data_IF_864053912829
#
_entry.id   IF_864053912829
#
_cell.length_a   1.000
_cell.length_b   1.000
_cell.length_c   1.000
_cell.angle_alpha   90.00
_cell.angle_beta   90.00
_cell.angle_gamma   90.00
#
_symmetry.space_group_name_H-M   'P 1'
#
loop_
_entity.id
_entity.type
_entity.pdbx_description
1 polymer ?
#
# COMPACT_ATOMS: atom_id res chain seq x y z
N UNK A 1 17.66 -27.83 -12.07
CA UNK A 1 16.39 -27.59 -13.26
C UNK A 1 16.03 -26.21 -12.66
N UNK A 2 15.61 -25.41 -14.09
CA UNK A 2 14.75 -24.02 -13.54
C UNK A 2 13.38 -24.16 -13.13
N UNK A 3 13.39 -23.20 -12.42
CA UNK A 3 11.97 -23.30 -11.59
C UNK A 3 10.38 -23.06 -13.34
N UNK A 4 9.72 -24.42 -13.08
CA UNK A 4 8.46 -24.19 -13.89
C UNK A 4 7.25 -23.18 -12.75
N UNK A 5 7.50 -22.03 -14.16
CA UNK A 5 6.39 -21.03 -13.14
C UNK A 5 5.00 -20.98 -13.70
N UNK A 6 3.88 -20.34 -13.97
CA UNK A 6 2.76 -19.85 -14.98
C UNK A 6 3.35 -19.25 -16.25
N UNK A 7 2.98 -19.36 -17.19
CA UNK A 7 3.19 -18.38 -18.63
C UNK A 7 3.36 -17.12 -18.28
N UNK A 8 1.94 -16.71 -17.73
CA UNK A 8 1.72 -15.43 -17.58
C UNK A 8 2.36 -14.59 -16.82
N UNK A 9 3.13 -15.24 -15.19
CA UNK A 9 3.75 -14.32 -14.82
C UNK A 9 5.61 -14.72 -15.42
N UNK A 10 6.12 -15.85 -16.38
CA UNK A 10 7.12 -15.12 -16.60
C UNK A 10 7.00 -14.21 -17.78
N UNK A 11 5.87 -13.80 -17.99
CA UNK A 11 5.79 -12.55 -19.75
C UNK A 11 5.74 -11.22 -18.82
N UNK A 12 5.90 -10.96 -17.60
CA UNK A 12 5.73 -10.39 -16.87
C UNK A 12 7.08 -9.06 -16.77
N UNK A 13 7.37 -7.76 -17.06
CA UNK A 13 8.34 -7.43 -16.82
C UNK A 13 8.55 -6.64 -15.20
N UNK A 14 9.18 -6.86 -14.83
CA UNK A 14 9.30 -6.44 -13.56
C UNK A 14 9.14 -4.68 -13.21
N UNK A 15 8.51 -4.71 -11.86
CA UNK A 15 8.46 -3.22 -11.61
C UNK A 15 9.64 -2.71 -11.11
N UNK A 16 10.16 -1.78 -11.83
CA UNK A 16 11.31 -0.69 -10.98
C UNK A 16 10.69 0.70 -10.29
N UNK A 17 10.90 0.03 -8.88
CA UNK A 17 10.86 0.75 -7.94
C UNK A 17 11.56 2.02 -7.84
N UNK A 18 11.66 3.93 -7.38
CA UNK A 18 12.07 4.45 -7.17
C UNK A 18 13.26 3.97 -6.41
N UNK A 19 14.49 4.47 -6.76
CA UNK A 19 15.71 4.08 -5.41
C UNK A 19 16.15 4.99 -4.44
N UNK A 20 16.02 3.71 -3.40
CA UNK A 20 16.72 3.86 -2.13
C UNK A 20 17.77 5.12 -1.52
N UNK A 21 17.39 6.10 -0.90
CA UNK A 21 18.12 6.98 -0.23
C UNK A 21 19.58 6.37 -0.04
N UNK A 22 19.67 5.53 0.61
CA UNK A 22 21.00 5.16 1.04
C UNK A 22 21.51 4.68 0.11
N UNK A 23 21.05 3.83 -0.43
CA UNK A 23 22.23 3.32 -2.30
C UNK A 23 21.91 4.37 -3.03
N UNK A 24 21.31 5.09 -3.32
CA UNK A 24 21.70 6.44 -4.14
C UNK A 24 22.94 7.22 -3.37
N UNK A 25 22.72 6.75 -2.12
CA UNK A 25 24.47 7.67 -1.36
C UNK A 25 25.63 7.07 -1.56
N UNK A 26 25.35 5.75 -1.36
CA UNK A 26 26.66 4.91 -1.71
C UNK A 26 27.28 4.78 -3.16
N UNK A 27 26.06 5.21 -4.10
CA UNK A 27 26.52 5.11 -5.31
C UNK A 27 27.16 6.24 -5.89
N UNK A 28 26.69 7.17 -5.12
CA UNK A 28 27.18 8.52 -5.77
C UNK A 28 28.16 9.20 -4.97
N UNK A 29 28.17 9.02 -3.77
CA UNK A 29 29.04 9.45 -2.76
C UNK A 29 28.39 10.66 -1.68
N UNK A 30 26.94 10.87 -2.03
CA UNK A 30 26.84 11.81 -1.49
C UNK A 30 26.13 11.68 0.32
N UNK A 31 26.64 12.59 0.79
CA UNK A 31 26.56 13.02 2.16
C UNK A 31 24.94 13.18 2.57
N UNK A 32 24.31 13.56 1.48
CA UNK A 32 22.96 14.20 1.90
C UNK A 32 22.21 14.00 0.87
N UNK A 33 21.05 14.03 0.76
CA UNK A 33 19.62 13.42 -0.14
C UNK A 33 18.75 14.22 -0.01
N UNK A 34 17.96 15.24 -0.46
CA UNK A 34 16.81 16.20 -0.40
C UNK A 34 15.65 14.58 -1.42
N UNK A 35 14.81 14.09 -0.85
CA UNK A 35 13.76 12.86 -1.76
C UNK A 35 12.76 13.15 -1.89
N UNK A 36 12.33 13.74 -2.96
CA UNK A 36 11.08 14.53 -3.74
C UNK A 36 10.27 13.51 -4.66
N UNK A 37 10.54 12.10 -4.65
CA UNK A 37 10.50 11.38 -5.75
C UNK A 37 9.34 10.32 -5.14
N UNK A 38 8.17 10.49 -4.38
CA UNK A 38 7.63 9.52 -4.27
C UNK A 38 6.15 9.99 -3.64
N UNK A 39 5.95 11.35 -3.09
CA UNK A 39 4.79 11.96 -2.80
C UNK A 39 4.54 11.80 -1.48
N UNK A 40 6.12 11.90 -1.10
CA UNK A 40 5.38 11.16 0.40
C UNK A 40 5.62 13.05 1.20
N UNK A 41 4.53 13.16 2.20
CA UNK A 41 4.63 14.05 2.78
C UNK A 41 5.68 14.95 3.64
N UNK A 42 6.30 15.62 3.42
CA UNK A 42 6.99 16.29 4.14
C UNK A 42 6.80 16.52 5.52
N UNK A 43 5.94 16.88 5.94
CA UNK A 43 5.53 17.30 7.42
C UNK A 43 6.05 16.02 8.27
N UNK A 44 5.70 14.97 7.77
CA UNK A 44 5.53 13.58 8.41
C UNK A 44 4.35 13.53 8.57
N UNK A 45 3.81 11.82 9.62
CA UNK A 45 2.55 11.32 10.16
C UNK A 45 2.12 12.26 10.90
N UNK A 46 0.45 12.44 11.71
CA UNK A 46 -0.23 13.14 12.38
C UNK A 46 0.18 13.08 13.64
N UNK A 47 0.66 13.99 14.34
CA UNK A 47 1.68 13.65 15.94
C UNK A 47 0.21 12.73 16.73
N UNK A 48 -1.08 12.79 16.36
CA UNK A 48 -2.06 11.86 17.11
C UNK A 48 -1.97 10.57 16.67
N UNK A 49 -1.69 9.97 15.26
CA UNK A 49 -1.01 8.74 15.05
C UNK A 49 0.35 8.31 15.73
N UNK A 50 1.12 9.05 15.78
CA UNK A 50 2.32 8.46 16.42
C UNK A 50 2.35 8.13 17.91
N UNK A 51 0.98 9.11 18.28
CA UNK A 51 0.59 8.48 19.86
C UNK A 51 0.00 7.72 19.98
N UNK A 52 -0.80 7.23 19.45
CA UNK A 52 -1.87 5.95 19.05
C UNK A 52 -0.87 4.83 18.86
N UNK A 53 0.07 4.52 17.56
CA UNK A 53 1.07 3.72 17.45
C UNK A 53 1.96 3.59 18.85
N UNK A 54 2.65 4.67 19.67
CA UNK A 54 3.10 4.16 20.66
C UNK A 54 2.50 3.70 21.53
N UNK A 55 1.12 3.91 21.75
CA UNK A 55 0.25 3.15 22.87
C UNK A 55 -0.28 2.12 22.54
N UNK A 56 -0.23 1.61 21.43
CA UNK A 56 -0.36 0.35 21.14
C UNK A 56 0.39 -1.00 20.96
N UNK A 57 2.03 -0.49 21.85
CA UNK A 57 2.79 -1.68 21.48
C UNK A 57 2.35 -2.99 22.57
N UNK A 58 1.85 -2.73 24.05
CA UNK A 58 1.57 -4.30 24.93
C UNK A 58 0.85 -5.32 23.42
N UNK A 59 -0.32 -4.72 22.73
CA UNK A 59 -0.86 -5.38 21.81
C UNK A 59 -0.10 -6.11 20.42
N UNK A 60 1.03 -5.54 20.13
CA UNK A 60 1.21 -5.76 18.75
C UNK A 60 1.91 -7.21 18.67
N UNK A 61 1.65 -8.24 19.28
CA UNK A 61 1.77 -9.62 19.59
C UNK A 61 0.49 -10.30 19.09
N UNK A 62 -0.75 -9.62 19.17
CA UNK A 62 -1.81 -10.14 18.52
C UNK A 62 -2.14 -9.81 17.37
N UNK A 63 -3.37 -10.87 16.57
CA UNK A 63 -3.77 -10.38 15.69
C UNK A 63 -4.82 -9.44 15.86
N UNK A 64 -4.96 -8.54 14.96
CA UNK A 64 -6.20 -7.00 15.07
C UNK A 64 -7.21 -8.10 14.55
N UNK A 65 -8.18 -6.89 14.60
CA UNK A 65 -9.75 -7.42 14.49
C UNK A 65 -9.87 -7.57 12.45
N UNK A 66 -9.98 -8.68 12.14
CA UNK A 66 -10.03 -8.95 11.03
C UNK A 66 -11.21 -7.85 10.15
N UNK A 67 -11.93 -7.77 10.92
CA UNK A 67 -12.61 -6.63 10.18
C UNK A 67 -12.50 -5.32 9.93
N UNK A 68 -11.31 -4.97 10.67
CA UNK A 68 -11.15 -3.10 11.00
C UNK A 68 -12.39 -2.77 11.46
N UNK A 69 -13.54 -3.24 12.01
CA UNK A 69 -14.68 -2.90 12.62
C UNK A 69 -14.64 -1.37 13.27
N UNK A 70 -13.85 -0.98 14.30
CA UNK A 70 -13.38 0.75 13.99
C UNK A 70 -12.87 1.48 12.84
N UNK A 71 -12.53 1.11 12.24
CA UNK A 71 -11.67 1.96 11.08
C UNK A 71 -12.55 2.21 9.99
N UNK A 72 -13.84 1.31 9.51
CA UNK A 72 -15.08 1.15 8.94
C UNK A 72 -15.62 2.23 9.57
N UNK A 73 -16.29 1.37 10.46
CA UNK A 73 -16.92 2.72 11.29
C UNK A 73 -16.58 3.74 11.14
N UNK A 74 -15.72 4.57 11.52
CA UNK A 74 -14.97 6.04 11.56
C UNK A 74 -15.03 6.05 10.09
N UNK A 75 -14.34 5.78 9.22
CA UNK A 75 -14.62 5.92 7.69
C UNK A 75 -15.95 6.04 7.59
N UNK A 76 -17.14 5.55 7.63
CA UNK A 76 -18.05 5.49 7.23
C UNK A 76 -18.73 6.65 7.55
N UNK A 77 -18.46 7.11 8.72
CA UNK A 77 -19.14 7.95 9.81
C UNK A 77 -18.44 9.41 8.98
N UNK A 78 -17.22 9.33 8.63
CA UNK A 78 -16.67 10.93 7.61
C UNK A 78 -17.18 10.91 6.42
N UNK A 79 -17.46 10.34 6.18
CA UNK A 79 -18.03 10.22 4.43
C UNK A 79 -19.63 10.17 3.85
N UNK A 80 -20.05 9.77 5.38
CA UNK A 80 -21.57 9.73 5.09
C UNK A 80 -22.21 8.78 3.93
N UNK A 81 -21.35 7.46 4.22
CA UNK A 81 -21.82 6.18 3.58
C UNK A 81 -22.22 4.86 4.84
N UNK A 82 -22.43 4.06 4.35
CA UNK A 82 -22.80 2.50 4.84
C UNK A 82 -21.62 2.06 5.55
N UNK A 83 -21.45 1.55 6.29
CA UNK A 83 -19.82 0.57 6.68
C UNK A 83 -20.11 -0.86 5.13
N UNK A 84 -21.02 -1.62 4.67
CA UNK A 84 -20.90 -2.22 3.94
C UNK A 84 -20.16 -1.50 2.37
N UNK A 85 -20.60 0.01 2.30
CA UNK A 85 -19.33 1.12 1.36
C UNK A 85 -18.37 0.88 1.47
N UNK A 86 -17.62 0.67 2.45
CA UNK A 86 -16.28 0.67 3.21
C UNK A 86 -15.28 -0.66 2.65
N UNK A 87 -14.69 -0.72 1.82
CA UNK A 87 -13.38 -1.60 2.14
C UNK A 87 -12.12 -1.42 2.61
N UNK A 88 -11.15 -2.39 2.96
CA UNK A 88 -10.07 -1.56 3.75
C UNK A 88 -9.27 -2.73 2.89
N UNK A 89 -7.74 -1.89 2.78
CA UNK A 89 -6.50 -2.75 2.11
C UNK A 89 -5.69 -2.16 2.94
N UNK A 90 -4.06 -3.04 2.46
CA UNK A 90 -2.77 -2.78 2.81
C UNK A 90 -2.52 -2.06 2.08
N UNK A 91 -2.69 -0.98 1.72
CA UNK A 91 -2.42 0.18 0.61
C UNK A 91 -3.83 0.08 -0.77
N UNK A 92 -3.94 1.13 -1.47
CA UNK A 92 -5.16 1.21 -2.12
C UNK A 92 -4.50 0.29 -3.21
N UNK A 93 -3.18 0.01 -3.73
CA UNK A 93 -2.80 -1.09 -4.66
C UNK A 93 -3.17 -2.39 -4.04
N UNK A 94 -3.79 -2.46 -2.85
CA UNK A 94 -4.15 -3.94 -3.12
C UNK A 94 -5.64 -3.44 -3.37
N UNK A 95 -6.23 -2.77 -3.47
CA UNK A 95 -8.16 -2.50 -3.48
C UNK A 95 -7.75 -2.45 -5.08
N UNK A 96 -7.17 -1.81 -6.20
CA UNK A 96 -7.04 -1.67 -7.53
C UNK A 96 -6.67 -3.50 -7.85
N UNK A 97 -5.44 -4.11 -7.26
CA UNK A 97 -5.46 -5.29 -7.65
C UNK A 97 -6.90 -5.86 -7.30
N UNK A 98 -7.38 -5.98 -6.51
CA UNK A 98 -9.11 -6.78 -5.86
C UNK A 98 -9.93 -6.69 -6.99
N UNK A 99 -10.09 -5.13 -7.29
CA UNK A 99 -11.06 -4.94 -8.31
C UNK A 99 -10.45 -5.39 -9.92
N UNK A 100 -9.47 -5.35 -10.25
CA UNK A 100 -9.10 -6.36 -11.55
C UNK A 100 -9.48 -7.86 -11.38
N UNK A 101 -9.07 -8.40 -10.20
CA UNK A 101 -9.50 -9.69 -10.07
C UNK A 101 -10.51 -10.20 -10.03
N UNK A 102 -11.43 -9.28 -9.85
CA UNK A 102 -12.93 -9.44 -9.22
C UNK A 102 -13.92 -8.93 -10.70
N UNK A 103 -13.26 -7.94 -11.66
CA UNK A 103 -14.07 -8.09 -12.93
C UNK A 103 -13.45 -8.10 -13.85
N UNK A 104 -12.03 -8.21 -14.12
CA UNK A 104 -11.19 -8.68 -15.52
C UNK A 104 -11.08 -10.51 -15.63
N UNK A 105 -11.34 -10.56 -16.94
CA UNK A 105 -10.81 -11.96 -17.68
C UNK A 105 -10.00 -11.81 -18.12
N UNK A 106 -9.40 -13.11 -19.19
CA UNK A 106 -8.51 -13.22 -20.07
C UNK A 106 -9.55 -12.56 -21.59
N UNK A 107 -9.00 -11.58 -22.51
CA UNK A 107 -9.73 -11.30 -23.20
C UNK A 107 -10.28 -9.75 -22.82
N UNK A 108 -10.75 -9.48 -21.48
CA UNK A 108 -10.95 -8.06 -21.28
C UNK A 108 -10.41 -6.89 -21.79
N UNK A 109 -10.49 -5.55 -21.51
CA UNK A 109 -9.18 -4.49 -21.80
C UNK A 109 -9.78 -3.31 -20.51
N UNK A 110 -8.95 -3.35 -19.54
CA UNK A 110 -9.07 -1.90 -18.59
C UNK A 110 -8.82 -0.62 -19.25
N UNK A 111 -9.87 0.49 -19.46
CA UNK A 111 -9.12 1.56 -19.80
C UNK A 111 -9.15 2.55 -18.82
N UNK A 112 -7.86 3.45 -18.86
CA UNK A 112 -7.48 4.45 -17.89
C UNK A 112 -7.23 5.91 -18.58
N UNK A 113 -7.81 7.01 -17.89
CA UNK A 113 -7.55 8.57 -18.26
C UNK A 113 -6.06 9.14 -17.76
#
# INVERSE_FOLDING_TARGET
MPLQVHPDIRSLSPYVPGKPIDELQRELGLTRVIKLASNENPLGPSPKAVAALSGAQDTLHRYPDGGAYQLRRALADRWKVTQEQVILGNGSDEIIGLLARTFLAPGDEAVMA
#
